data_IF_734971179145
#
_entry.id   IF_734971179145
#
_cell.length_a   1.000
_cell.length_b   1.000
_cell.length_c   1.000
_cell.angle_alpha   90.00
_cell.angle_beta   90.00
_cell.angle_gamma   90.00
#
_symmetry.space_group_name_H-M   'P 1'
#
loop_
_entity.id
_entity.type
_entity.pdbx_description
1 polymer ?
#
# COMPACT_ATOMS: atom_id res chain seq x y z
N UNK A 1 12.15 -0.68 28.94
CA UNK A 1 11.62 0.88 28.26
C UNK A 1 12.61 1.48 27.13
N UNK A 2 11.70 1.77 25.84
CA UNK A 2 12.50 2.01 24.49
C UNK A 2 13.18 3.52 24.78
N UNK A 3 14.31 3.77 24.01
CA UNK A 3 15.40 5.06 24.31
C UNK A 3 14.81 6.12 24.06
N UNK A 4 13.51 6.09 23.10
CA UNK A 4 12.88 7.24 22.79
C UNK A 4 11.76 7.43 24.12
N UNK A 5 11.38 7.08 24.78
CA UNK A 5 10.64 6.98 26.22
C UNK A 5 11.39 7.90 27.09
N UNK A 6 12.96 7.58 27.24
CA UNK A 6 14.13 8.48 27.56
C UNK A 6 14.34 10.01 27.34
N UNK A 7 13.60 10.27 26.34
CA UNK A 7 13.75 11.51 25.71
C UNK A 7 15.31 11.74 24.12
N UNK A 8 15.81 10.47 23.98
CA UNK A 8 16.30 10.28 23.23
C UNK A 8 15.89 10.16 21.38
N UNK A 9 16.56 11.05 21.09
CA UNK A 9 16.42 10.78 19.62
C UNK A 9 17.47 10.12 18.59
N UNK A 10 16.66 9.04 17.94
CA UNK A 10 17.34 8.20 16.76
C UNK A 10 17.12 8.69 15.32
N UNK A 11 18.24 9.07 14.92
CA UNK A 11 18.38 8.84 13.47
C UNK A 11 18.80 7.61 12.85
N UNK A 12 17.91 7.60 12.02
CA UNK A 12 18.13 6.36 11.07
C UNK A 12 18.12 6.79 9.62
N UNK A 13 18.97 6.37 8.70
CA UNK A 13 19.47 6.05 7.07
C UNK A 13 18.98 4.79 6.76
N UNK A 14 17.88 4.37 6.06
CA UNK A 14 17.52 3.85 5.04
C UNK A 14 17.39 4.08 3.75
N UNK A 15 18.21 2.96 2.88
CA UNK A 15 17.66 3.36 1.32
C UNK A 15 16.14 2.80 1.07
N UNK A 16 15.38 1.92 2.08
CA UNK A 16 13.90 1.24 1.95
C UNK A 16 12.97 2.13 2.51
N UNK A 17 11.91 2.81 2.31
CA UNK A 17 10.71 2.97 2.41
C UNK A 17 10.51 2.34 3.88
N UNK A 18 10.24 1.42 3.40
CA UNK A 18 9.69 0.14 4.00
C UNK A 18 9.91 0.06 5.67
N UNK A 19 11.53 0.29 5.69
CA UNK A 19 11.92 -0.09 6.94
C UNK A 19 12.08 0.93 7.84
N UNK A 20 12.11 2.67 7.32
CA UNK A 20 11.71 3.89 7.37
C UNK A 20 10.40 3.50 7.94
N UNK A 21 9.45 3.27 7.52
CA UNK A 21 7.77 3.64 8.18
C UNK A 21 7.58 1.90 9.16
N UNK A 22 8.38 1.24 9.11
CA UNK A 22 8.12 0.08 9.93
C UNK A 22 8.67 0.65 11.59
N UNK A 23 10.00 1.62 11.39
CA UNK A 23 10.57 2.10 12.44
C UNK A 23 10.70 3.34 13.00
N UNK A 24 10.35 4.26 11.96
CA UNK A 24 10.08 5.51 12.50
C UNK A 24 9.04 6.50 12.74
N UNK A 25 8.98 7.00 13.32
CA UNK A 25 7.49 7.84 13.89
C UNK A 25 7.62 8.94 12.80
N UNK A 26 8.62 9.46 12.23
CA UNK A 26 8.98 10.52 11.26
C UNK A 26 9.81 9.97 10.44
N UNK A 27 9.86 10.94 8.71
CA UNK A 27 10.37 10.18 8.03
C UNK A 27 10.95 11.81 7.27
N UNK A 28 12.65 11.91 7.16
CA UNK A 28 12.57 12.64 6.03
C UNK A 28 13.30 12.32 4.86
N UNK A 29 12.97 13.11 3.92
CA UNK A 29 14.05 12.66 2.10
C UNK A 29 14.83 13.58 2.32
N UNK A 30 16.26 13.07 1.69
CA UNK A 30 17.32 13.98 1.49
C UNK A 30 17.52 13.10 0.12
N UNK A 31 17.78 14.77 -0.35
CA UNK A 31 18.47 14.83 -1.81
C UNK A 31 19.59 15.94 -1.87
N UNK A 32 20.81 15.00 -2.65
CA UNK A 32 22.04 16.36 -2.49
C UNK A 32 22.25 16.95 -1.33
N UNK A 33 21.72 16.18 -0.08
CA UNK A 33 22.84 16.58 0.96
C UNK A 33 21.89 17.43 1.65
N UNK A 34 20.59 18.14 1.34
CA UNK A 34 19.61 18.94 2.26
C UNK A 34 18.26 17.80 2.39
N UNK A 35 17.76 18.18 3.40
CA UNK A 35 16.61 17.59 4.05
C UNK A 35 15.26 18.04 2.98
N UNK A 36 14.47 17.93 2.15
CA UNK A 36 13.69 18.15 1.00
C UNK A 36 12.40 18.35 1.75
N UNK A 37 12.16 16.89 2.78
CA UNK A 37 10.41 16.49 2.69
C UNK A 37 10.88 16.16 4.31
N UNK A 38 9.68 16.02 5.47
CA UNK A 38 9.95 15.88 6.97
C UNK A 38 8.34 15.80 7.13
N UNK A 39 7.88 14.67 7.57
CA UNK A 39 6.44 14.42 7.65
C UNK A 39 6.62 13.18 8.63
N UNK A 40 5.08 12.97 8.74
CA UNK A 40 5.05 11.10 9.03
C UNK A 40 5.17 10.49 8.34
N UNK A 41 5.46 9.11 8.29
CA UNK A 41 5.36 8.37 7.27
C UNK A 41 4.14 8.58 6.44
N UNK A 42 3.31 8.30 6.84
CA UNK A 42 2.33 8.15 6.09
C UNK A 42 1.68 9.53 5.17
N UNK A 43 2.18 10.21 5.40
CA UNK A 43 1.77 11.52 4.61
C UNK A 43 2.83 11.85 3.87
N UNK A 44 4.04 11.76 4.23
CA UNK A 44 5.05 11.40 3.30
C UNK A 44 5.06 10.21 1.90
N UNK A 45 4.10 9.37 2.55
CA UNK A 45 4.50 8.13 1.46
C UNK A 45 3.58 8.73 0.41
N UNK A 46 2.18 9.27 0.70
CA UNK A 46 0.61 9.52 0.14
C UNK A 46 1.61 10.91 -1.04
N UNK A 47 2.52 11.42 -0.73
CA UNK A 47 2.80 12.88 -1.21
C UNK A 47 4.02 12.23 -2.25
N UNK A 48 4.94 11.58 -1.62
CA UNK A 48 6.55 11.34 -2.51
C UNK A 48 6.68 9.86 -2.98
N UNK A 49 5.46 8.87 -2.84
CA UNK A 49 5.71 7.54 -3.24
C UNK A 49 4.68 7.03 -4.25
N UNK A 50 5.52 6.94 -5.57
CA UNK A 50 4.41 7.06 -6.85
C UNK A 50 3.88 6.21 -6.78
N UNK A 51 4.28 5.02 -6.70
CA UNK A 51 3.47 3.52 -6.79
C UNK A 51 2.97 3.00 -5.24
N UNK A 52 1.57 2.53 -5.11
CA UNK A 52 0.80 1.72 -4.63
C UNK A 52 0.25 0.31 -4.68
N UNK A 53 -0.03 -0.14 -3.85
CA UNK A 53 -0.18 -1.65 -4.14
C UNK A 53 -1.14 -1.80 -3.52
N UNK A 54 -2.46 -1.82 -3.94
CA UNK A 54 -4.05 -2.57 -3.36
C UNK A 54 -4.26 -3.82 -3.52
N UNK A 55 -4.10 -4.17 -2.11
CA UNK A 55 -4.39 -6.14 -2.15
C UNK A 55 -5.72 -6.62 -1.74
N UNK A 56 -6.97 -6.62 -2.76
CA UNK A 56 -8.26 -6.83 -2.03
C UNK A 56 -7.96 -8.84 -1.74
N UNK A 57 -8.65 -9.16 -0.63
CA UNK A 57 -8.90 -10.43 -0.52
C UNK A 57 -10.33 -10.71 -0.44
N UNK A 58 -11.13 -11.17 -0.93
CA UNK A 58 -12.54 -11.71 -0.59
C UNK A 58 -12.35 -12.69 0.37
N UNK A 59 -13.05 -12.26 1.70
CA UNK A 59 -13.02 -13.39 2.58
C UNK A 59 -14.18 -14.26 2.29
N UNK A 60 -13.86 -15.43 2.35
CA UNK A 60 -15.07 -16.72 2.09
C UNK A 60 -16.06 -16.42 3.20
N UNK A 61 -17.53 -16.51 2.47
CA UNK A 61 -18.51 -16.94 3.44
C UNK A 61 -18.59 -17.91 3.74
N UNK A 62 -18.97 -17.99 5.13
CA UNK A 62 -19.11 -19.80 5.81
C UNK A 62 -20.24 -20.18 5.75
N UNK A 63 -20.48 -20.79 4.57
CA UNK A 63 -21.63 -21.74 4.06
C UNK A 63 -21.76 -22.12 2.61
N UNK A 64 -21.59 -23.56 2.36
CA UNK A 64 -22.27 -24.39 1.45
C UNK A 64 -21.40 -24.61 0.20
N UNK A 65 -20.47 -25.43 -0.44
CA UNK A 65 -19.57 -26.15 -1.38
C UNK A 65 -20.64 -26.57 -2.42
N UNK A 66 -21.10 -24.91 -2.70
CA UNK A 66 -21.53 -24.86 -4.33
C UNK A 66 -21.46 -23.42 -5.12
N UNK A 67 -20.49 -23.15 -5.21
CA UNK A 67 -20.34 -21.71 -5.72
C UNK A 67 -18.70 -21.19 -7.05
N UNK A 68 -18.57 -22.51 -7.78
CA UNK A 68 -17.43 -22.40 -8.68
C UNK A 68 -17.93 -21.39 -10.00
N UNK A 69 -19.30 -21.76 -10.31
CA UNK A 69 -20.07 -20.83 -11.46
C UNK A 69 -20.06 -19.38 -11.34
N UNK A 70 -20.80 -18.49 -10.05
CA UNK A 70 -21.12 -17.24 -9.59
C UNK A 70 -20.27 -16.75 -8.77
N UNK A 71 -18.66 -17.32 -8.43
CA UNK A 71 -17.37 -16.70 -8.06
C UNK A 71 -16.77 -15.38 -9.24
N UNK A 72 -16.61 -16.69 -10.31
CA UNK A 72 -15.75 -15.35 -11.53
C UNK A 72 -16.69 -13.93 -11.44
N UNK A 73 -18.01 -14.07 -11.81
CA UNK A 73 -18.89 -13.23 -12.15
C UNK A 73 -18.82 -11.99 -11.45
N UNK A 74 -18.37 -12.14 -10.16
CA UNK A 74 -18.90 -10.97 -9.03
C UNK A 74 -17.04 -10.13 -9.26
N UNK A 75 -15.82 -11.17 -9.40
CA UNK A 75 -14.82 -10.72 -9.45
C UNK A 75 -14.68 -9.29 -11.06
N UNK A 76 -15.32 -10.41 -11.61
CA UNK A 76 -15.34 -9.61 -12.99
C UNK A 76 -16.00 -8.23 -13.01
N UNK A 77 -16.83 -8.21 -12.10
CA UNK A 77 -17.88 -6.76 -12.06
C UNK A 77 -17.26 -5.81 -10.89
N UNK A 78 -16.27 -6.49 -9.90
CA UNK A 78 -15.06 -5.82 -9.39
C UNK A 78 -14.13 -5.14 -10.11
N UNK A 79 -13.26 -5.90 -11.02
CA UNK A 79 -12.53 -5.91 -11.87
C UNK A 79 -12.93 -4.40 -12.72
N UNK A 80 -14.07 -4.39 -13.03
CA UNK A 80 -14.89 -3.33 -14.23
C UNK A 80 -14.68 -2.42 -13.24
N UNK A 81 -15.43 -2.65 -11.97
CA UNK A 81 -15.50 -1.32 -11.49
C UNK A 81 -14.11 -0.27 -10.47
N UNK A 82 -12.55 -1.60 -10.53
CA UNK A 82 -11.87 -0.92 -10.25
C UNK A 82 -10.79 -0.33 -11.19
N UNK A 83 -11.34 -0.42 -12.88
CA UNK A 83 -10.83 -0.19 -13.90
C UNK A 83 -11.39 1.27 -14.31
N UNK A 84 -12.32 1.55 -13.70
CA UNK A 84 -13.50 2.78 -14.33
C UNK A 84 -12.90 3.79 -13.20
N UNK A 85 -12.90 3.11 -11.66
CA UNK A 85 -12.74 4.11 -10.53
C UNK A 85 -10.68 4.52 -10.80
N UNK A 86 -10.12 3.58 -11.65
CA UNK A 86 -9.03 4.07 -11.82
C UNK A 86 -8.37 3.57 -13.38
N UNK A 87 -8.66 4.72 -13.98
CA UNK A 87 -7.70 4.57 -15.40
C UNK A 87 -6.71 4.35 -15.59
N UNK A 88 -5.88 4.61 -14.71
CA UNK A 88 -3.94 4.08 -14.85
C UNK A 88 -4.24 3.02 -14.16
N UNK A 89 -4.83 2.17 -13.34
CA UNK A 89 -4.18 1.10 -12.32
C UNK A 89 -4.57 -0.32 -13.55
N UNK A 90 -3.39 -1.12 -13.09
CA UNK A 90 -3.02 -1.93 -13.75
C UNK A 90 -3.57 -2.92 -12.75
N UNK A 91 -4.53 -4.23 -13.32
CA UNK A 91 -5.44 -4.85 -12.10
C UNK A 91 -4.65 -6.46 -12.26
N UNK A 92 -4.11 -7.18 -11.28
CA UNK A 92 -4.02 -8.64 -11.57
C UNK A 92 -4.73 -9.26 -10.57
N UNK A 93 -5.07 -10.66 -10.99
CA UNK A 93 -5.49 -11.80 -9.84
C UNK A 93 -4.50 -12.83 -9.66
N UNK A 94 -4.29 -13.24 -8.69
CA UNK A 94 -3.82 -14.37 -8.32
C UNK A 94 -4.41 -15.73 -8.25
N UNK A 95 -3.17 -16.66 -8.80
CA UNK A 95 -4.05 -18.42 -8.45
C UNK A 95 -4.90 -18.46 -7.31
N UNK A 96 -4.63 -17.78 -6.19
CA UNK A 96 -5.71 -17.38 -4.56
C UNK A 96 -6.70 -16.57 -4.70
N UNK A 97 -7.20 -16.37 -5.88
CA UNK A 97 -8.46 -15.44 -5.96
C UNK A 97 -8.12 -14.03 -5.17
N UNK A 98 -7.13 -13.52 -5.20
CA UNK A 98 -6.72 -12.29 -4.67
C UNK A 98 -6.60 -11.37 -5.82
N UNK A 99 -7.10 -9.98 -5.45
CA UNK A 99 -6.87 -8.85 -6.39
C UNK A 99 -5.76 -7.94 -6.39
N UNK A 100 -4.78 -7.76 -7.10
CA UNK A 100 -4.16 -6.89 -6.98
C UNK A 100 -3.47 -5.65 -7.87
N UNK A 101 -4.32 -4.59 -7.41
CA UNK A 101 -4.30 -3.75 -7.96
C UNK A 101 -3.19 -2.18 -7.67
N UNK A 102 -2.53 -1.83 -9.08
CA UNK A 102 -1.19 -1.22 -9.06
C UNK A 102 -1.56 0.23 -9.55
N UNK A 103 -1.71 0.94 -9.20
CA UNK A 103 -2.03 2.25 -9.51
C UNK A 103 -1.01 3.67 -9.34
N UNK A 104 -0.81 4.33 -9.90
CA UNK A 104 -0.18 5.71 -9.42
C UNK A 104 -1.03 6.49 -9.58
N UNK A 105 -0.99 7.39 -8.15
CA UNK A 105 -1.26 8.61 -7.72
C UNK A 105 -0.80 9.51 -8.52
N UNK A 106 -1.65 9.97 -9.26
CA UNK A 106 -1.23 11.63 -10.02
C UNK A 106 -1.86 12.75 -9.01
N UNK A 107 -0.70 13.24 -8.32
CA UNK A 107 -1.09 14.66 -7.82
C UNK A 107 -2.69 15.15 -8.21
#
# INVERSE_FOLDING_TARGET
QDLTSRGTAVLLASHSTEECEALCTRISIMTKGAFCHIDTAARLMARCCLQRVLTIKRMPESGSDDATAGNGDRLKVLNAFLVNLLPDAQVSVDAAGVLHCYFRLQD
#
